data_IF_221975536964
#
_entry.id   IF_221975536964
#
_cell.length_a   1.000
_cell.length_b   1.000
_cell.length_c   1.000
_cell.angle_alpha   90.00
_cell.angle_beta   90.00
_cell.angle_gamma   90.00
#
_symmetry.space_group_name_H-M   'P 1'
#
loop_
_entity.id
_entity.type
_entity.pdbx_description
1 polymer ?
#
# COMPACT_ATOMS: atom_id res chain seq x y z
N UNK A 1 25.03 -19.21 -14.53
CA UNK A 1 23.67 -18.66 -13.51
C UNK A 1 24.09 -17.23 -12.92
N UNK A 2 24.00 -15.56 -13.71
CA UNK A 2 24.18 -14.69 -13.00
C UNK A 2 22.96 -14.49 -12.09
N UNK A 3 22.99 -13.76 -10.91
CA UNK A 3 21.71 -13.42 -10.20
C UNK A 3 21.79 -12.22 -10.17
N UNK A 4 20.96 -11.51 -11.04
CA UNK A 4 20.82 -9.97 -11.02
C UNK A 4 19.88 -9.62 -9.79
N UNK A 5 20.81 -8.80 -9.08
CA UNK A 5 20.17 -8.61 -8.35
C UNK A 5 19.27 -7.22 -8.62
N UNK A 6 18.08 -7.60 -8.96
CA UNK A 6 16.72 -6.22 -8.83
C UNK A 6 16.60 -5.86 -7.82
N UNK A 7 16.85 -4.90 -7.93
CA UNK A 7 16.60 -4.07 -6.68
C UNK A 7 14.77 -3.57 -6.72
N UNK A 8 13.97 -3.64 -5.39
CA UNK A 8 12.79 -3.37 -4.95
C UNK A 8 12.54 -2.02 -5.17
N UNK A 9 11.61 -1.06 -5.81
CA UNK A 9 11.76 0.23 -5.65
C UNK A 9 10.55 0.20 -4.62
N UNK A 10 10.97 0.96 -3.34
CA UNK A 10 10.48 1.17 -2.23
C UNK A 10 9.28 2.16 -2.23
N UNK A 11 10.20 3.43 -3.03
CA UNK A 11 9.59 4.98 -3.13
C UNK A 11 8.04 4.50 -3.94
N UNK A 12 8.10 3.58 -4.80
CA UNK A 12 7.36 3.51 -5.89
C UNK A 12 5.98 2.57 -4.86
N UNK A 13 6.54 1.28 -3.99
CA UNK A 13 5.91 0.56 -3.51
C UNK A 13 5.20 1.41 -2.30
N UNK A 14 5.98 2.53 -1.58
CA UNK A 14 4.82 3.10 -0.49
C UNK A 14 4.23 4.23 -1.39
N UNK A 15 4.51 4.54 -1.86
CA UNK A 15 3.46 5.28 -3.00
C UNK A 15 1.95 4.89 -2.91
N UNK A 16 1.93 3.63 -3.18
CA UNK A 16 0.63 2.58 -3.48
C UNK A 16 -0.29 3.18 -2.47
N UNK A 17 0.21 3.41 -1.10
CA UNK A 17 -0.42 3.12 -0.07
C UNK A 17 -1.01 4.46 0.97
N UNK A 18 -1.93 5.20 0.74
CA UNK A 18 -2.71 6.41 0.97
C UNK A 18 -2.06 6.63 2.71
N UNK A 19 -2.16 5.90 3.71
CA UNK A 19 -2.00 6.00 4.79
C UNK A 19 -0.34 6.76 4.81
N UNK A 20 0.33 6.88 3.77
CA UNK A 20 1.81 7.54 4.27
C UNK A 20 1.96 8.82 3.62
N UNK A 21 0.39 8.98 3.23
CA UNK A 21 0.27 10.77 3.07
C UNK A 21 -0.64 11.32 3.54
N UNK A 22 -0.90 10.53 5.04
CA UNK A 22 -1.15 11.07 6.18
C UNK A 22 -0.73 11.92 7.16
N UNK A 23 -0.58 13.62 6.74
CA UNK A 23 0.34 13.49 8.28
C UNK A 23 0.79 13.48 9.34
N UNK A 24 -0.13 12.69 9.96
CA UNK A 24 -0.15 12.09 11.48
C UNK A 24 1.41 10.61 11.32
N UNK A 25 0.64 10.17 10.03
CA UNK A 25 0.93 8.85 9.41
C UNK A 25 2.40 8.71 8.48
N UNK A 26 2.52 9.86 8.32
CA UNK A 26 3.84 10.07 7.60
C UNK A 26 4.97 10.57 8.36
N UNK A 27 5.34 10.32 9.74
CA UNK A 27 6.02 10.71 10.86
C UNK A 27 5.98 9.15 11.56
N UNK A 28 5.34 8.29 11.21
CA UNK A 28 5.79 7.11 12.24
C UNK A 28 5.53 5.90 11.27
N UNK A 29 6.60 5.20 11.65
CA UNK A 29 7.23 3.58 11.61
C UNK A 29 6.26 2.78 11.75
N UNK A 30 5.17 1.97 11.04
CA UNK A 30 4.57 1.45 11.50
C UNK A 30 4.71 -0.49 11.36
N UNK A 31 4.90 -1.27 12.67
CA UNK A 31 5.75 -2.36 12.26
C UNK A 31 4.51 -3.26 12.95
N UNK A 32 3.15 -3.23 13.34
CA UNK A 32 2.17 -3.87 13.55
C UNK A 32 1.66 -4.84 12.30
N UNK A 33 2.20 -5.15 11.29
CA UNK A 33 1.49 -5.61 10.66
C UNK A 33 1.25 -7.19 10.71
N UNK A 34 1.17 -7.19 11.49
CA UNK A 34 0.58 -8.51 12.26
C UNK A 34 -0.57 -8.68 12.74
N UNK A 35 -0.79 -7.96 13.39
CA UNK A 35 -1.93 -6.75 13.77
C UNK A 35 -3.71 -6.37 12.66
N UNK A 36 -2.77 -5.93 11.56
CA UNK A 36 -3.46 -5.24 10.50
C UNK A 36 -2.47 -4.39 9.55
N UNK A 37 -2.91 -4.33 8.32
CA UNK A 37 -2.27 -3.39 7.59
C UNK A 37 -2.89 -2.74 7.01
N UNK A 38 -2.02 -1.67 6.55
CA UNK A 38 -2.32 -0.37 5.50
C UNK A 38 -2.83 -1.15 4.42
N UNK A 39 -3.91 -0.40 3.73
CA UNK A 39 -4.63 -0.91 2.61
C UNK A 39 -3.82 -0.28 1.47
N UNK A 40 -3.47 -0.85 0.16
CA UNK A 40 -2.80 0.08 -0.80
C UNK A 40 -4.59 0.28 -1.64
N UNK A 41 -3.93 1.90 -2.54
CA UNK A 41 -5.36 2.20 -3.49
C UNK A 41 -5.75 1.77 -4.45
N UNK A 42 -5.25 0.50 -4.81
CA UNK A 42 -5.99 -0.49 -5.92
C UNK A 42 -6.98 -1.28 -5.13
N UNK A 43 -6.84 -1.64 -3.76
CA UNK A 43 -7.25 -2.50 -3.27
C UNK A 43 -8.66 -1.94 -2.94
N UNK A 44 -8.50 -0.17 -2.40
CA UNK A 44 -9.65 0.52 -1.76
C UNK A 44 -10.95 0.90 -3.33
N UNK A 45 -10.00 0.95 -4.41
CA UNK A 45 -10.44 1.43 -5.76
C UNK A 45 -11.62 -0.05 -5.83
N UNK A 46 -11.21 -1.19 -5.33
CA UNK A 46 -11.53 -2.31 -6.23
C UNK A 46 -12.75 -2.51 -5.06
N UNK A 47 -12.46 -2.30 -4.56
CA UNK A 47 -13.51 -1.88 -3.23
C UNK A 47 -14.78 -1.26 -3.02
N UNK A 48 -14.37 0.05 -3.24
CA UNK A 48 -15.50 0.95 -3.75
C UNK A 48 -16.35 0.81 -4.80
N UNK A 49 -15.36 0.03 -6.15
CA UNK A 49 -16.29 -0.33 -7.21
C UNK A 49 -17.29 -1.19 -7.19
N UNK A 50 -16.73 -2.32 -6.09
CA UNK A 50 -17.72 -3.54 -5.82
C UNK A 50 -18.86 -3.25 -5.07
N UNK A 51 -18.85 -2.21 -4.40
CA UNK A 51 -19.86 -1.69 -2.87
C UNK A 51 -21.06 -0.77 -3.88
N UNK A 52 -20.49 0.12 -4.65
CA UNK A 52 -21.02 0.88 -5.68
C UNK A 52 -21.83 0.50 -6.92
N UNK A 53 -21.26 -0.53 -7.38
CA UNK A 53 -21.65 -1.19 -8.79
C UNK A 53 -22.68 -2.35 -8.66
N UNK A 54 -23.52 -2.45 -9.22
CA UNK A 54 -24.81 -2.93 -9.53
C UNK A 54 -24.30 -3.84 -10.40
N UNK A 55 -24.58 -5.14 -11.15
CA UNK A 55 -23.65 -6.12 -11.81
C UNK A 55 -23.94 -5.53 -13.33
#
# INVERSE_FOLDING_TARGET
>A
MSIENISLDIDFVRSQFPAFKDPINEKWSFFENAGGSYVPQKVINRLNNFMIGTK
#
